data_IF_187350344213
#
_entry.id   IF_187350344213
#
_cell.length_a   1.000
_cell.length_b   1.000
_cell.length_c   1.000
_cell.angle_alpha   90.00
_cell.angle_beta   90.00
_cell.angle_gamma   90.00
#
_symmetry.space_group_name_H-M   'P 1'
#
loop_
_entity.id
_entity.type
_entity.pdbx_description
1 polymer ?
#
# COMPACT_ATOMS: atom_id res chain seq x y z
N UNK A 1 -2.56 11.71 22.01
CA UNK A 1 -2.80 10.23 21.41
C UNK A 1 -1.68 9.20 21.69
N UNK A 2 -2.14 7.76 21.40
CA UNK A 2 -1.28 6.92 21.74
C UNK A 2 -0.58 6.85 20.27
N UNK A 3 0.69 6.23 20.65
CA UNK A 3 1.49 6.64 18.90
C UNK A 3 1.10 5.32 17.76
N UNK A 4 0.14 4.20 18.11
CA UNK A 4 -0.18 3.67 17.39
C UNK A 4 -1.27 4.33 16.68
N UNK A 5 -2.59 5.11 17.10
CA UNK A 5 -3.43 5.62 16.94
C UNK A 5 -3.25 6.76 15.52
N UNK A 6 -1.82 7.75 15.69
CA UNK A 6 -1.07 8.66 15.27
C UNK A 6 -0.68 7.37 13.82
N UNK A 7 -0.24 6.91 13.81
CA UNK A 7 0.32 5.46 12.83
C UNK A 7 -0.56 5.33 12.09
N UNK A 8 -1.69 4.90 13.03
CA UNK A 8 -2.96 4.38 11.92
C UNK A 8 -3.66 5.56 11.10
N UNK A 9 -3.76 6.80 11.34
CA UNK A 9 -4.33 7.78 10.53
C UNK A 9 -3.29 8.02 9.52
N UNK A 10 -1.65 8.20 9.91
CA UNK A 10 -0.80 8.74 8.97
C UNK A 10 -1.22 7.23 7.62
N UNK A 11 -1.08 6.32 7.98
CA UNK A 11 -1.28 5.14 7.30
C UNK A 11 -2.46 5.05 6.17
N UNK A 12 -3.53 5.73 6.93
CA UNK A 12 -4.99 5.57 6.46
C UNK A 12 -4.73 7.21 5.28
N UNK A 13 -3.98 8.23 5.94
CA UNK A 13 -4.43 9.44 4.98
C UNK A 13 -3.38 9.12 3.50
N UNK A 14 -2.41 8.41 3.78
CA UNK A 14 -1.06 8.34 2.68
C UNK A 14 -2.08 7.45 1.65
N UNK A 15 -2.51 6.05 2.52
CA UNK A 15 -3.10 4.81 1.38
C UNK A 15 -4.09 5.19 0.79
N UNK A 16 -5.24 6.05 0.98
CA UNK A 16 -6.64 6.66 0.62
C UNK A 16 -6.38 7.57 -0.89
N UNK A 17 -5.39 8.25 -0.86
CA UNK A 17 -4.79 8.79 -2.58
C UNK A 17 -3.95 8.20 -2.96
N UNK A 18 -3.59 7.16 -2.25
CA UNK A 18 -2.89 6.39 -3.40
C UNK A 18 -3.35 5.31 -3.85
N UNK A 19 -4.81 4.51 -3.15
CA UNK A 19 -5.80 3.80 -4.03
C UNK A 19 -5.99 4.90 -5.05
N UNK A 20 -6.66 6.34 -4.74
CA UNK A 20 -7.38 6.93 -6.03
C UNK A 20 -5.95 7.09 -7.34
N UNK A 21 -4.72 7.77 -7.00
CA UNK A 21 -3.70 7.61 -7.83
C UNK A 21 -3.45 6.32 -8.73
N UNK A 22 -3.51 5.39 -7.92
CA UNK A 22 -3.41 4.04 -8.22
C UNK A 22 -4.30 3.17 -9.66
N UNK A 23 -5.71 3.47 -8.92
CA UNK A 23 -6.88 3.06 -9.89
C UNK A 23 -6.67 4.30 -11.02
N UNK A 24 -6.52 5.48 -11.20
CA UNK A 24 -6.65 6.01 -11.83
C UNK A 24 -5.68 5.94 -13.47
N UNK A 25 -4.36 5.80 -12.51
CA UNK A 25 -3.06 5.04 -13.42
C UNK A 25 -3.25 4.11 -14.20
N UNK A 26 -3.67 3.17 -13.77
CA UNK A 26 -4.12 1.73 -14.39
C UNK A 26 -5.04 1.88 -14.95
N UNK A 27 -6.04 2.53 -15.27
CA UNK A 27 -7.28 2.35 -16.71
C UNK A 27 -6.73 3.29 -17.29
N UNK A 28 -6.18 4.91 -17.62
CA UNK A 28 -5.33 5.31 -18.48
C UNK A 28 -4.18 5.43 -19.20
N UNK A 29 -3.87 6.13 -20.40
CA UNK A 29 -3.13 5.14 -21.10
C UNK A 29 -1.67 5.47 -20.34
N UNK A 30 -0.86 4.80 -20.76
CA UNK A 30 0.98 4.02 -20.16
C UNK A 30 1.57 5.06 -20.97
N UNK A 31 2.67 5.62 -20.13
CA UNK A 31 3.97 6.06 -20.58
C UNK A 31 4.16 7.44 -21.14
N UNK A 32 2.72 8.31 -20.87
CA UNK A 32 2.31 9.69 -20.76
C UNK A 32 3.42 10.37 -19.88
N UNK A 33 3.49 11.73 -20.18
CA UNK A 33 4.21 12.46 -19.53
C UNK A 33 3.36 12.24 -17.64
N UNK A 34 2.16 12.78 -17.76
CA UNK A 34 1.12 12.32 -16.81
C UNK A 34 1.30 10.95 -16.34
N UNK A 35 1.42 9.86 -16.58
CA UNK A 35 1.54 8.40 -15.83
C UNK A 35 2.80 8.59 -15.11
N UNK A 36 3.90 9.17 -16.20
CA UNK A 36 5.45 8.99 -14.86
C UNK A 36 5.18 9.97 -13.86
N UNK A 37 4.51 11.15 -13.94
CA UNK A 37 4.18 12.15 -12.48
C UNK A 37 3.68 11.68 -11.85
N UNK A 38 2.12 10.84 -12.15
CA UNK A 38 1.12 10.41 -11.11
C UNK A 38 1.91 8.99 -10.41
N UNK A 39 2.63 8.49 -11.36
CA UNK A 39 3.22 6.99 -10.78
C UNK A 39 4.57 7.38 -10.02
N UNK A 40 5.47 8.14 -9.88
CA UNK A 40 6.28 8.62 -8.68
C UNK A 40 5.03 9.00 -7.34
N UNK A 41 4.06 9.78 -7.40
CA UNK A 41 3.59 10.27 -6.24
C UNK A 41 3.09 9.00 -5.70
N UNK A 42 2.39 8.28 -6.64
CA UNK A 42 1.67 6.69 -6.05
C UNK A 42 3.05 6.19 -5.65
N UNK A 43 3.70 6.18 -6.26
CA UNK A 43 4.97 4.83 -5.57
C UNK A 43 5.45 5.92 -4.29
N UNK A 44 5.74 6.93 -4.45
CA UNK A 44 6.02 7.27 -3.02
C UNK A 44 4.81 7.36 -1.64
N UNK A 45 3.68 7.43 -2.38
CA UNK A 45 2.63 7.26 -1.37
C UNK A 45 2.64 5.76 -0.57
N UNK A 46 2.73 5.05 -1.29
CA UNK A 46 3.27 3.42 -1.04
C UNK A 46 4.52 2.87 -0.24
N UNK A 47 5.06 3.84 -0.41
CA UNK A 47 6.54 3.49 0.55
C UNK A 47 5.91 4.43 1.79
N UNK A 48 5.97 5.07 1.79
CA UNK A 48 5.53 6.00 3.19
C UNK A 48 4.19 5.28 4.10
N UNK A 49 3.19 4.54 3.37
CA UNK A 49 2.21 3.83 4.08
C UNK A 49 2.82 2.00 4.21
N UNK A 50 3.42 1.93 3.38
CA UNK A 50 4.61 0.82 3.75
C UNK A 50 5.24 0.60 5.36
N UNK A 51 6.16 2.16 5.23
CA UNK A 51 6.67 2.47 6.22
C UNK A 51 6.12 2.42 7.55
N UNK A 52 4.74 2.87 7.66
CA UNK A 52 3.80 3.09 8.51
C UNK A 52 3.28 2.38 9.31
N UNK A 53 2.88 1.08 8.33
CA UNK A 53 2.90 -0.29 8.34
C UNK A 53 3.18 -0.59 9.07
N UNK A 54 4.53 -0.93 8.44
CA UNK A 54 6.03 -1.87 9.22
C UNK A 54 5.79 -1.60 11.21
N UNK A 55 5.45 0.02 11.57
CA UNK A 55 5.55 0.18 12.67
C UNK A 55 4.10 0.03 13.70
N UNK A 56 3.47 -0.35 13.08
CA UNK A 56 1.95 -0.47 13.66
C UNK A 56 1.77 -2.11 14.15
N UNK A 57 1.56 -2.07 15.43
CA UNK A 57 1.28 -3.56 16.05
C UNK A 57 0.29 -4.11 15.15
N UNK A 58 0.23 -5.18 15.14
CA UNK A 58 -0.49 -6.22 14.46
C UNK A 58 -1.78 -6.02 15.69
N UNK A 59 -3.05 -5.71 15.05
CA UNK A 59 -4.33 -6.27 16.37
C UNK A 59 -4.80 -7.61 16.15
N UNK A 60 -4.98 -8.19 14.95
CA UNK A 60 -5.45 -9.39 14.58
C UNK A 60 -4.62 -10.54 14.39
N UNK A 61 -5.18 -11.74 14.58
CA UNK A 61 -4.04 -13.50 14.67
C UNK A 61 -2.54 -13.34 15.17
N UNK A 62 -2.19 -14.45 14.96
CA UNK A 62 -0.87 -14.51 15.53
C UNK A 62 0.23 -13.40 15.23
N UNK A 63 0.79 -13.29 16.55
CA UNK A 63 1.85 -12.15 16.30
C UNK A 63 3.07 -12.73 17.07
N UNK A 64 3.79 -12.70 16.33
CA UNK A 64 5.28 -13.21 15.85
C UNK A 64 6.59 -11.43 17.09
N UNK A 65 6.73 -12.41 18.17
CA UNK A 65 7.03 -11.37 19.08
C UNK A 65 6.25 -9.74 19.69
N UNK A 66 4.89 -10.52 19.64
CA UNK A 66 3.80 -9.35 19.57
C UNK A 66 3.71 -8.30 19.19
N UNK A 67 4.16 -8.49 18.10
CA UNK A 67 4.57 -7.00 17.31
C UNK A 67 3.91 -7.71 15.79
N UNK A 68 4.67 -8.26 14.97
CA UNK A 68 4.53 -8.92 13.81
C UNK A 68 3.47 -9.60 13.36
N UNK A 69 2.55 -9.61 12.42
CA UNK A 69 1.25 -10.22 11.70
C UNK A 69 1.53 -10.62 10.74
N UNK A 70 1.09 -11.53 10.16
CA UNK A 70 0.90 -11.79 8.61
C UNK A 70 0.76 -10.58 7.50
N UNK A 71 -0.11 -9.32 8.38
CA UNK A 71 -0.39 -8.26 7.30
C UNK A 71 1.51 -7.58 7.00
N UNK A 72 2.04 -7.73 8.17
CA UNK A 72 3.71 -7.05 7.39
C UNK A 72 4.09 -7.68 6.61
N UNK A 73 4.17 -8.70 5.93
CA UNK A 73 4.48 -9.56 4.91
C UNK A 73 4.15 -8.68 3.63
N UNK A 74 2.44 -8.06 3.29
CA UNK A 74 2.42 -7.04 2.44
C UNK A 74 3.17 -5.58 2.48
N UNK A 75 3.68 -5.35 3.62
CA UNK A 75 4.43 -3.88 3.96
C UNK A 75 5.81 -4.34 3.44
N UNK A 76 6.42 -5.68 3.77
CA UNK A 76 7.93 -5.79 3.25
C UNK A 76 7.86 -5.71 1.61
N UNK A 77 7.04 -6.78 1.09
CA UNK A 77 6.55 -7.06 -0.43
C UNK A 77 6.29 -5.72 -0.92
N UNK A 78 6.16 -4.42 -0.14
CA UNK A 78 5.72 -3.62 -0.88
C UNK A 78 6.98 -2.56 -1.26
N UNK A 79 7.94 -2.40 0.38
CA UNK A 79 8.46 -2.11 -0.03
C UNK A 79 10.15 -2.37 -0.48
N UNK A 80 10.17 -3.89 -0.97
CA UNK A 80 10.86 -4.38 -1.96
C UNK A 80 10.48 -4.18 -3.74
N UNK A 81 8.87 -4.20 -3.67
CA UNK A 81 8.26 -4.15 -5.28
C UNK A 81 8.03 -3.07 -5.51
N UNK A 82 7.97 -1.76 -5.30
CA UNK A 82 7.90 -0.55 -5.66
C UNK A 82 9.21 0.66 -6.07
N UNK A 83 10.63 -0.19 -5.26
CA UNK A 83 11.88 0.58 -5.71
C UNK A 83 12.18 -0.65 -6.72
N UNK A 84 11.85 -1.60 -6.90
CA UNK A 84 12.50 -2.56 -7.96
C UNK A 84 11.39 -2.16 -9.53
N UNK A 85 10.34 -1.84 -9.12
CA UNK A 85 9.56 -1.13 -10.14
C UNK A 85 9.80 0.41 -10.75
N UNK A 86 10.26 0.77 -10.04
CA UNK A 86 11.08 2.43 -10.49
C UNK A 86 12.30 2.14 -11.17
N UNK A 87 13.25 0.87 -10.40
CA UNK A 87 14.57 0.38 -11.41
C UNK A 87 13.94 0.19 -12.71
N UNK A 88 13.20 -1.20 -12.56
CA UNK A 88 12.72 -1.98 -14.07
C UNK A 88 12.01 -0.58 -15.13
N UNK A 89 11.62 0.22 -14.52
CA UNK A 89 10.79 1.56 -15.65
C UNK A 89 11.79 2.27 -16.10
N UNK A 90 12.96 2.84 -14.99
CA UNK A 90 14.51 3.13 -15.64
C UNK A 90 15.28 2.35 -16.61
N UNK A 91 15.55 1.01 -16.52
CA UNK A 91 15.92 0.23 -17.39
C UNK A 91 14.82 -0.27 -18.38
N UNK A 92 13.79 0.72 -19.25
CA UNK A 92 13.03 0.36 -20.06
C UNK A 92 12.12 -0.79 -19.83
N UNK A 93 12.21 -2.17 -18.72
CA UNK A 93 12.09 -3.29 -19.08
C UNK A 93 10.37 -2.83 -18.63
N UNK A 94 9.79 -2.52 -19.54
CA UNK A 94 7.78 -2.42 -19.30
C UNK A 94 7.33 -3.61 -18.70
N UNK A 95 7.85 -4.38 -18.88
CA UNK A 95 6.98 -5.70 -18.48
C UNK A 95 7.26 -6.44 -17.03
N UNK A 96 8.42 -6.18 -16.73
CA UNK A 96 8.47 -6.00 -15.26
C UNK A 96 8.16 -5.41 -14.39
N UNK A 97 8.09 -3.67 -14.96
CA UNK A 97 8.03 -2.74 -14.54
C UNK A 97 5.52 -2.96 -14.08
N UNK A 98 5.33 -3.23 -15.17
CA UNK A 98 3.98 -3.54 -15.28
C UNK A 98 3.43 -4.62 -14.37
N UNK A 99 4.08 -5.57 -14.15
CA UNK A 99 3.70 -6.61 -13.32
C UNK A 99 4.22 -6.30 -12.10
N UNK A 100 4.55 -5.64 -11.18
CA UNK A 100 5.38 -5.35 -9.85
C UNK A 100 4.26 -4.49 -10.00
N UNK A 101 4.01 -3.17 -10.64
CA UNK A 101 2.85 -2.31 -10.17
C UNK A 101 1.30 -2.98 -10.14
N UNK A 102 1.18 -3.55 -10.76
CA UNK A 102 -0.17 -4.49 -11.09
C UNK A 102 -0.25 -5.27 -9.50
N UNK A 103 1.04 -6.03 -9.09
CA UNK A 103 0.80 -7.48 -8.12
C UNK A 103 0.99 -5.97 -6.75
N UNK A 104 1.73 -5.05 -7.07
CA UNK A 104 1.10 -4.30 -5.49
C UNK A 104 0.04 -3.62 -4.93
N UNK A 105 -1.03 -2.86 -6.48
CA UNK A 105 -1.63 -2.36 -6.46
C UNK A 105 -3.09 -3.09 -5.90
N UNK A 106 -2.85 -4.93 -6.51
CA UNK A 106 -3.74 -5.70 -6.31
C UNK A 106 -3.46 -6.51 -5.19
N UNK A 107 -2.36 -6.52 -4.15
CA UNK A 107 -2.10 -7.48 -2.97
C UNK A 107 -2.50 -6.10 -2.04
N UNK A 108 -1.48 -5.57 -2.47
CA UNK A 108 -1.22 -4.05 -1.19
C UNK A 108 -1.97 -3.27 -0.92
N UNK A 109 -3.08 -2.95 -1.80
CA UNK A 109 -4.17 -1.91 -1.91
C UNK A 109 -5.22 -2.58 -1.63
N UNK A 110 -5.87 -3.43 -2.59
CA UNK A 110 -7.28 -3.79 -2.91
C UNK A 110 -7.12 -5.13 -1.71
N UNK A 111 -6.39 -5.84 -1.69
CA UNK A 111 -6.70 -6.93 -1.16
C UNK A 111 -6.79 -6.63 0.25
N UNK A 112 -5.26 -6.02 0.64
CA UNK A 112 -5.81 -5.27 2.24
C UNK A 112 -6.42 -4.36 2.63
N UNK A 113 -6.45 -3.52 1.70
CA UNK A 113 -7.98 -2.89 1.98
C UNK A 113 -9.13 -3.37 2.37
N UNK A 114 -9.53 -4.48 1.45
CA UNK A 114 -10.73 -4.79 1.75
C UNK A 114 -10.48 -6.44 2.91
N UNK A 115 -9.23 -6.75 2.95
CA UNK A 115 -9.06 -7.59 4.61
C UNK A 115 -9.06 -6.45 5.65
N UNK A 116 -8.79 -4.62 5.75
CA UNK A 116 -9.03 -4.14 6.80
C UNK A 116 -10.05 -3.61 6.94
N UNK A 117 -11.09 -3.87 5.61
CA UNK A 117 -12.55 -3.67 5.84
C UNK A 117 -13.64 -4.28 6.59
N UNK A 118 -13.29 -6.07 6.02
CA UNK A 118 -13.89 -7.05 6.43
C UNK A 118 -13.58 -7.23 8.17
N UNK A 119 -12.88 -7.47 8.32
CA UNK A 119 -11.92 -7.60 9.69
C UNK A 119 -12.82 -6.82 11.05
N UNK A 120 -13.76 -7.54 11.77
CA UNK A 120 -13.70 -6.62 12.85
C UNK A 120 -12.96 -6.63 14.14
N UNK A 121 -12.97 -5.07 14.31
CA UNK A 121 -12.18 -4.59 15.51
C UNK A 121 -10.62 -4.00 14.79
N UNK A 122 -10.87 -3.50 13.35
CA UNK A 122 -10.50 -2.81 12.51
C UNK A 122 -10.92 -1.45 12.38
N UNK A 123 -10.38 -0.34 12.39
CA UNK A 123 -10.84 1.01 12.26
C UNK A 123 -11.59 1.36 10.75
N UNK A 124 -11.54 1.03 9.67
CA UNK A 124 -12.57 0.63 8.48
C UNK A 124 -13.50 0.39 8.71
N UNK A 125 -13.70 -1.30 9.14
CA UNK A 125 -14.77 -2.12 9.40
C UNK A 125 -15.59 -1.24 10.53
N UNK A 126 -14.88 -0.62 11.78
CA UNK A 126 -15.81 0.49 12.61
C UNK A 126 -16.03 1.70 12.42
N UNK A 127 -15.81 1.92 11.24
CA UNK A 127 -16.18 3.41 10.09
C UNK A 127 -17.26 3.06 9.54
N UNK A 128 -17.39 2.09 8.68
CA UNK A 128 -18.60 1.36 7.81
C UNK A 128 -19.96 0.57 8.59
N UNK A 129 -19.33 -0.05 9.64
CA UNK A 129 -20.17 -0.64 10.15
C UNK A 129 -20.59 -0.13 11.52
N UNK A 130 -20.61 0.94 12.12
CA UNK A 130 -20.94 1.62 13.31
C UNK A 130 -21.96 1.80 13.19
#
# INVERSE_FOLDING_TARGET
MDTQKLLIYFHLVTVMPALVIGTYILLKPKGTPSHRLLGKWYMSLLIVTALASFFMQAQVGPRLFNHFGYIHLVSVLTLYSVPMAYYTARKRNVKRHKRLMVLTYIGAVVIAGLFALFTPGRVLYSVLFA
#
